data_IF_010797374963
#
_entry.id   IF_010797374963
#
_cell.length_a   1.000
_cell.length_b   1.000
_cell.length_c   1.000
_cell.angle_alpha   90.00
_cell.angle_beta   90.00
_cell.angle_gamma   90.00
#
_symmetry.space_group_name_H-M   'P 1'
#
loop_
_entity.id
_entity.type
_entity.pdbx_description
1 polymer ?
#
# COMPACT_ATOMS: atom_id res chain seq x y z
N UNK A 1 38.28 13.43 38.20
CA UNK A 1 37.51 14.46 36.91
C UNK A 1 37.10 13.27 35.66
N UNK A 2 38.06 12.29 35.80
CA UNK A 2 37.32 11.18 35.00
C UNK A 2 36.29 9.80 34.60
N UNK A 3 36.17 9.52 35.81
CA UNK A 3 34.60 8.75 36.06
C UNK A 3 33.49 9.19 35.40
N UNK A 4 33.43 10.33 35.75
CA UNK A 4 32.05 11.22 36.14
C UNK A 4 31.91 11.83 34.70
N UNK A 5 32.56 11.71 33.45
CA UNK A 5 32.54 11.89 32.25
C UNK A 5 32.34 10.83 31.32
N UNK A 6 32.58 9.59 32.18
CA UNK A 6 31.97 7.88 31.30
C UNK A 6 30.57 7.73 32.11
N UNK A 7 30.24 8.10 33.40
CA UNK A 7 28.97 8.07 33.76
C UNK A 7 27.50 8.79 32.99
N UNK A 8 28.23 10.31 32.87
CA UNK A 8 27.79 10.84 32.41
C UNK A 8 27.39 10.60 30.20
N UNK A 9 28.37 10.04 29.97
CA UNK A 9 28.50 9.69 28.53
C UNK A 9 27.64 8.59 28.52
N UNK A 10 27.67 7.40 29.52
CA UNK A 10 26.78 6.35 29.36
C UNK A 10 25.33 6.43 29.68
N UNK A 11 25.07 7.33 30.59
CA UNK A 11 23.87 7.90 30.79
C UNK A 11 22.97 8.64 29.41
N UNK A 12 23.65 9.70 28.93
CA UNK A 12 23.17 10.00 27.40
C UNK A 12 22.56 9.04 26.31
N UNK A 13 23.77 7.96 26.55
CA UNK A 13 23.51 6.77 25.79
C UNK A 13 22.41 6.06 26.22
N UNK A 14 21.73 5.71 27.42
CA UNK A 14 21.07 4.75 27.72
C UNK A 14 19.47 5.57 27.78
N UNK A 15 19.68 7.11 27.58
CA UNK A 15 18.95 7.58 27.37
C UNK A 15 18.34 7.69 25.69
N UNK A 16 19.14 8.16 24.65
CA UNK A 16 18.69 7.73 23.72
C UNK A 16 18.52 6.06 23.74
N UNK A 17 19.45 5.60 23.59
CA UNK A 17 18.61 4.12 23.56
C UNK A 17 16.77 3.95 23.84
N UNK A 18 16.87 4.72 24.95
CA UNK A 18 14.88 4.07 25.63
C UNK A 18 14.35 5.00 24.60
N UNK A 19 15.05 6.21 24.64
CA UNK A 19 14.13 7.06 23.52
C UNK A 19 13.93 6.35 22.11
N UNK A 20 14.86 6.39 21.77
CA UNK A 20 14.62 4.80 20.58
C UNK A 20 14.10 3.61 20.50
N UNK A 21 14.10 2.99 21.62
CA UNK A 21 13.29 1.75 22.05
C UNK A 21 11.98 2.64 21.86
N UNK A 22 11.20 3.21 22.45
CA UNK A 22 10.02 3.84 23.05
C UNK A 22 10.01 4.55 21.74
N UNK A 23 10.27 4.94 20.64
CA UNK A 23 9.61 5.09 19.29
C UNK A 23 9.83 3.86 18.54
N UNK A 24 10.87 2.67 18.26
CA UNK A 24 10.35 1.86 18.35
C UNK A 24 9.22 1.17 18.71
N UNK A 25 8.88 0.71 19.79
CA UNK A 25 8.26 0.58 20.19
C UNK A 25 6.38 0.85 19.39
N UNK A 26 6.43 2.40 19.84
CA UNK A 26 5.58 2.71 19.21
C UNK A 26 4.97 2.40 17.69
N UNK A 27 6.17 1.64 17.04
CA UNK A 27 5.71 1.67 15.78
C UNK A 27 5.44 0.68 15.85
N UNK A 28 5.89 -0.08 16.41
CA UNK A 28 5.54 -1.89 16.56
C UNK A 28 3.85 -1.96 16.39
N UNK A 29 3.39 -1.23 17.97
CA UNK A 29 2.51 -1.35 18.27
C UNK A 29 0.99 -0.80 17.39
N UNK A 30 0.98 -0.31 16.11
CA UNK A 30 0.32 -0.19 15.39
C UNK A 30 -0.70 1.42 15.94
N UNK A 31 0.27 1.94 16.96
CA UNK A 31 -0.57 3.12 17.68
C UNK A 31 1.04 3.91 16.79
N UNK A 32 1.15 4.43 15.48
CA UNK A 32 1.63 5.63 15.60
C UNK A 32 0.83 6.46 16.09
N UNK A 33 1.83 7.60 17.09
CA UNK A 33 1.49 8.82 17.37
C UNK A 33 0.47 9.51 16.51
N UNK A 34 -0.58 9.59 16.57
CA UNK A 34 -1.66 10.39 15.40
C UNK A 34 -0.58 11.98 15.27
N UNK A 35 0.20 12.08 14.97
CA UNK A 35 0.73 13.26 13.95
C UNK A 35 -0.76 14.03 14.17
N UNK A 36 -0.30 15.62 15.11
CA UNK A 36 -1.25 16.39 14.81
C UNK A 36 -1.73 16.77 13.49
N UNK A 37 -3.10 16.45 12.71
CA UNK A 37 -3.36 16.98 11.43
C UNK A 37 -2.91 17.78 10.95
N UNK A 38 -2.25 17.63 9.49
CA UNK A 38 -1.30 18.58 8.89
C UNK A 38 -2.40 19.65 8.46
N UNK A 39 -2.82 20.69 9.12
CA UNK A 39 -3.51 21.94 8.53
C UNK A 39 -2.62 22.83 8.03
N UNK A 40 -1.20 22.88 8.47
CA UNK A 40 -0.45 23.85 7.86
C UNK A 40 0.22 23.21 7.10
N UNK A 41 0.79 24.32 5.87
CA UNK A 41 1.84 24.25 4.99
C UNK A 41 3.41 24.16 5.96
N UNK A 42 3.24 24.94 6.82
CA UNK A 42 5.27 24.70 7.76
C UNK A 42 5.06 23.35 8.22
N UNK A 43 4.20 22.40 8.97
CA UNK A 43 4.25 21.43 9.69
C UNK A 43 5.03 20.14 8.35
N UNK A 44 4.46 20.36 7.48
CA UNK A 44 4.55 19.03 5.82
C UNK A 44 6.21 19.40 5.99
N UNK A 45 6.66 20.71 5.81
CA UNK A 45 8.07 21.38 5.67
C UNK A 45 9.18 21.28 6.83
N UNK A 46 8.74 20.52 8.13
CA UNK A 46 9.36 19.81 9.17
C UNK A 46 9.69 18.34 8.51
N UNK A 47 8.60 17.53 8.30
CA UNK A 47 7.98 15.92 7.56
C UNK A 47 9.01 15.84 6.56
N UNK A 48 9.06 16.83 5.45
CA UNK A 48 9.99 16.58 4.27
C UNK A 48 11.50 16.63 5.06
N UNK A 49 11.43 17.55 5.31
CA UNK A 49 13.03 17.22 6.16
C UNK A 49 13.59 16.26 6.53
N UNK A 50 12.67 15.16 7.41
CA UNK A 50 12.82 14.15 7.83
C UNK A 50 12.74 13.22 6.70
N UNK A 51 11.97 13.15 5.96
CA UNK A 51 11.74 12.24 4.65
C UNK A 51 12.76 12.51 3.83
N UNK A 52 13.59 11.73 3.83
CA UNK A 52 14.98 11.44 3.14
C UNK A 52 14.92 11.26 1.58
N UNK A 53 13.45 11.48 0.92
CA UNK A 53 13.10 11.49 -0.63
C UNK A 53 12.01 11.35 -0.74
N UNK A 54 11.12 12.51 -1.95
CA UNK A 54 10.10 12.44 -2.33
C UNK A 54 10.05 12.34 -3.78
N UNK A 55 9.62 11.29 -4.50
CA UNK A 55 9.29 10.92 -5.40
C UNK A 55 7.90 11.13 -5.88
N UNK A 56 8.11 12.19 -7.59
CA UNK A 56 6.78 12.30 -8.09
C UNK A 56 5.95 11.10 -8.49
N UNK A 57 4.66 10.71 -8.71
CA UNK A 57 4.15 9.56 -9.10
C UNK A 57 2.79 10.14 -9.96
N UNK A 58 3.18 9.74 -11.35
CA UNK A 58 2.46 10.05 -11.96
C UNK A 58 1.44 8.71 -12.82
N UNK A 59 1.98 7.44 -12.38
CA UNK A 59 1.42 6.41 -12.60
C UNK A 59 1.37 5.44 -10.92
N UNK A 60 0.14 4.93 -11.28
CA UNK A 60 -0.01 3.52 -10.72
C UNK A 60 0.41 2.55 -11.24
N UNK A 61 0.93 1.70 -10.32
CA UNK A 61 1.93 0.62 -10.81
C UNK A 61 1.14 -0.80 -10.49
N UNK A 62 0.53 -1.56 -11.63
CA UNK A 62 0.08 -2.48 -11.30
C UNK A 62 0.87 -3.50 -11.61
N UNK A 63 0.86 -4.57 -11.09
CA UNK A 63 1.67 -6.13 -11.33
C UNK A 63 1.01 -6.93 -12.58
N UNK A 64 1.45 -6.98 -13.17
CA UNK A 64 1.33 -8.19 -15.04
C UNK A 64 2.00 -9.39 -14.40
N UNK A 65 1.13 -10.63 -15.12
CA UNK A 65 1.77 -11.99 -14.97
C UNK A 65 3.21 -11.79 -15.35
N UNK A 66 4.37 -12.33 -15.03
CA UNK A 66 5.83 -12.85 -15.18
C UNK A 66 6.31 -11.57 -13.91
N UNK A 67 5.79 -10.40 -13.58
CA UNK A 67 6.28 -9.77 -12.70
C UNK A 67 7.18 -8.85 -13.13
N UNK A 68 6.56 -8.35 -14.30
CA UNK A 68 6.37 -6.80 -14.96
C UNK A 68 5.04 -5.91 -14.32
N UNK A 69 5.40 -4.54 -14.88
CA UNK A 69 4.56 -3.72 -14.38
C UNK A 69 3.91 -2.80 -15.27
N UNK A 70 2.60 -3.02 -15.07
CA UNK A 70 1.59 -1.99 -15.45
C UNK A 70 1.79 -0.27 -15.13
N UNK A 71 1.84 1.12 -15.96
CA UNK A 71 1.87 1.87 -15.59
C UNK A 71 0.08 2.69 -16.00
N UNK A 72 -0.27 3.04 -15.35
CA UNK A 72 -1.64 3.86 -15.06
C UNK A 72 -2.01 5.02 -14.89
N UNK A 73 -1.78 6.13 -16.06
CA UNK A 73 -1.13 7.11 -15.44
C UNK A 73 -2.45 7.66 -14.30
N UNK A 74 -2.25 8.41 -13.85
CA UNK A 74 -3.48 9.39 -12.71
C UNK A 74 -3.87 10.31 -13.05
N UNK A 75 -5.40 10.48 -13.75
CA UNK A 75 -5.72 11.53 -14.66
C UNK A 75 -6.95 12.84 -13.90
N UNK A 76 -7.09 11.63 -12.73
CA UNK A 76 -8.47 12.24 -12.04
C UNK A 76 -8.10 13.83 -11.00
N UNK A 77 -6.72 13.81 -10.24
CA UNK A 77 -6.30 14.67 -9.56
C UNK A 77 -5.34 15.65 -10.38
N UNK A 78 -6.05 16.90 -10.54
CA UNK A 78 -5.43 18.02 -11.26
C UNK A 78 -4.65 19.08 -10.53
N UNK A 79 -5.42 19.44 -9.23
CA UNK A 79 -4.63 20.48 -8.64
C UNK A 79 -3.51 19.58 -7.52
N UNK A 80 -3.85 18.41 -7.38
CA UNK A 80 -2.83 17.79 -5.99
C UNK A 80 -1.92 16.78 -7.11
N UNK A 81 -0.71 16.60 -7.22
CA UNK A 81 0.45 15.75 -7.31
C UNK A 81 0.39 14.95 -6.29
N UNK A 82 1.13 13.53 -6.77
CA UNK A 82 0.91 12.20 -5.81
C UNK A 82 2.34 12.28 -5.97
N UNK A 83 2.99 11.94 -4.45
CA UNK A 83 4.35 11.43 -3.97
C UNK A 83 4.55 10.66 -3.19
N UNK A 84 5.34 9.63 -3.27
CA UNK A 84 6.22 8.53 -2.98
C UNK A 84 7.55 9.28 -1.59
N UNK A 85 7.08 9.32 -0.17
CA UNK A 85 7.23 10.09 0.71
C UNK A 85 8.17 8.81 1.48
N UNK A 86 9.49 8.41 1.29
CA UNK A 86 10.36 7.38 1.74
C UNK A 86 10.87 8.07 3.30
N UNK A 87 10.64 7.64 4.63
CA UNK A 87 11.68 7.62 5.90
C UNK A 87 12.27 7.13 6.47
N UNK A 88 13.62 7.20 6.13
CA UNK A 88 14.41 5.87 6.70
C UNK A 88 15.23 6.61 8.13
N UNK A 89 14.93 5.81 9.12
CA UNK A 89 15.68 5.82 10.23
C UNK A 89 17.04 4.77 9.98
N UNK A 90 18.04 5.28 10.49
CA UNK A 90 19.04 4.52 10.30
C UNK A 90 19.40 3.00 10.85
N UNK A 91 18.11 2.46 11.97
CA UNK A 91 18.01 1.01 12.45
C UNK A 91 16.64 0.82 12.61
N UNK A 92 15.58 1.25 11.21
CA UNK A 92 14.13 0.76 11.02
C UNK A 92 14.03 0.45 9.72
N UNK A 93 13.29 -0.45 9.33
CA UNK A 93 13.07 -0.33 7.56
C UNK A 93 12.38 0.81 7.44
N UNK A 94 12.66 1.34 6.08
CA UNK A 94 12.20 2.89 5.23
C UNK A 94 10.98 2.66 5.39
N UNK A 95 9.64 3.42 5.78
CA UNK A 95 8.18 3.29 5.73
C UNK A 95 8.30 4.21 4.41
N UNK A 96 6.99 3.93 3.94
CA UNK A 96 6.73 4.59 2.98
C UNK A 96 5.18 5.52 2.45
N UNK A 97 4.82 6.69 2.24
CA UNK A 97 3.71 7.26 2.48
C UNK A 97 3.05 7.69 0.98
N UNK A 98 2.63 7.55 0.62
CA UNK A 98 1.37 8.20 -0.52
C UNK A 98 1.40 10.04 0.06
N UNK A 99 2.22 11.09 -0.42
CA UNK A 99 1.36 12.33 -0.20
C UNK A 99 0.98 12.60 -1.42
N UNK A 100 0.07 13.90 -1.04
CA UNK A 100 -1.07 14.19 -2.28
C UNK A 100 -0.37 16.05 -1.80
N UNK A 101 0.57 16.77 -3.00
CA UNK A 101 0.61 18.19 -2.99
C UNK A 101 0.08 19.17 -4.04
N UNK A 102 -0.68 19.53 -3.27
CA UNK A 102 -1.39 21.04 -3.88
C UNK A 102 -0.48 22.31 -3.88
N UNK A 103 -1.48 23.15 -4.81
CA UNK A 103 -0.67 24.54 -4.25
C UNK A 103 -0.66 24.98 -3.24
N UNK A 104 -1.33 24.86 -2.02
CA UNK A 104 -1.62 25.70 -1.08
C UNK A 104 -1.64 24.66 0.16
N UNK A 105 -1.31 22.77 -0.16
CA UNK A 105 -1.54 22.18 0.93
C UNK A 105 -0.66 20.52 0.38
N UNK A 106 -0.27 19.86 1.58
CA UNK A 106 0.24 18.40 1.76
C UNK A 106 -0.33 17.61 2.44
N UNK A 107 -1.06 16.87 2.15
CA UNK A 107 -1.80 16.28 2.72
C UNK A 107 -0.77 14.30 2.61
N UNK A 108 -1.19 13.86 3.68
CA UNK A 108 -0.96 12.36 3.57
C UNK A 108 -2.23 11.67 3.27
N UNK A 109 -2.42 10.80 1.98
CA UNK A 109 -3.03 9.89 1.58
C UNK A 109 -3.34 8.96 2.14
N UNK A 110 -3.41 8.60 3.38
CA UNK A 110 -3.93 8.01 4.79
C UNK A 110 -5.05 7.41 4.46
N UNK A 111 -6.04 6.00 3.96
CA UNK A 111 -7.01 6.42 4.43
C UNK A 111 -8.37 6.76 4.88
N UNK A 112 -7.92 7.67 5.87
CA UNK A 112 -8.66 8.39 6.92
C UNK A 112 -8.64 10.09 6.27
N UNK A 113 -7.76 10.47 5.65
CA UNK A 113 -7.62 11.88 5.00
C UNK A 113 -7.57 11.97 3.50
N UNK A 114 -8.04 10.63 2.50
CA UNK A 114 -8.09 10.49 1.70
C UNK A 114 -9.33 12.05 0.68
N UNK A 115 -10.23 11.15 1.57
CA UNK A 115 -11.45 12.01 1.25
C UNK A 115 -11.34 13.38 1.21
N UNK A 116 -10.19 13.76 2.40
CA UNK A 116 -10.06 15.58 2.15
C UNK A 116 -9.37 15.93 1.09
N UNK A 117 -8.60 15.18 0.36
CA UNK A 117 -7.87 15.43 -0.90
C UNK A 117 -8.86 15.66 -2.11
N UNK A 118 -10.06 14.11 -1.82
CA UNK A 118 -10.71 14.47 -3.18
C UNK A 118 -12.03 15.54 -2.92
N UNK A 119 -12.40 16.09 -1.88
CA UNK A 119 -12.92 17.16 -1.87
C UNK A 119 -12.50 18.77 -2.38
N UNK A 120 -10.88 18.28 -1.93
CA UNK A 120 -10.05 19.53 -2.47
C UNK A 120 -10.14 19.52 -4.04
N UNK A 121 -9.88 18.46 -4.40
CA UNK A 121 -10.15 18.48 -5.86
C UNK A 121 -11.01 18.90 -6.31
N UNK A 122 -12.77 18.84 -6.36
CA UNK A 122 -13.99 18.72 -6.25
C UNK A 122 -14.41 17.84 -7.48
N UNK A 123 -13.47 16.54 -7.37
CA UNK A 123 -13.84 15.63 -8.63
C UNK A 123 -15.35 15.12 -8.74
N UNK A 124 -15.84 14.91 -9.80
CA UNK A 124 -17.11 14.51 -10.02
C UNK A 124 -16.64 13.59 -11.19
N UNK A 125 -17.31 11.79 -10.20
CA UNK A 125 -17.23 11.18 -11.31
C UNK A 125 -18.53 10.35 -11.85
N UNK A 126 -18.23 10.29 -13.08
CA UNK A 126 -19.32 10.02 -14.12
C UNK A 126 -19.19 9.22 -14.74
N UNK A 127 -18.25 8.10 -14.01
CA UNK A 127 -18.15 6.88 -15.55
C UNK A 127 -17.23 5.97 -14.36
N UNK A 128 -17.69 4.66 -14.72
CA UNK A 128 -16.98 3.32 -14.37
C UNK A 128 -15.67 3.41 -14.15
N UNK A 129 -15.08 3.99 -15.40
CA UNK A 129 -13.45 3.96 -15.06
C UNK A 129 -13.19 5.42 -14.16
N UNK A 130 -13.67 6.25 -14.09
CA UNK A 130 -13.07 7.14 -13.26
C UNK A 130 -13.68 6.46 -11.65
N UNK A 131 -14.33 5.47 -11.61
CA UNK A 131 -15.02 4.65 -10.37
C UNK A 131 -13.35 4.17 -9.67
N UNK A 132 -13.02 3.31 -11.00
CA UNK A 132 -12.01 2.30 -10.91
C UNK A 132 -10.63 3.43 -10.57
N UNK A 133 -11.27 4.15 -11.63
CA UNK A 133 -9.24 5.09 -11.24
C UNK A 133 -9.03 5.26 -9.96
N UNK A 134 -10.06 6.08 -8.94
CA UNK A 134 -9.91 6.70 -8.10
C UNK A 134 -9.95 5.69 -6.84
N UNK A 135 -10.80 4.13 -7.15
CA UNK A 135 -10.22 3.15 -6.36
C UNK A 135 -9.17 2.88 -6.52
N UNK A 136 -8.15 2.66 -7.30
CA UNK A 136 -6.77 1.96 -7.51
C UNK A 136 -5.74 3.18 -6.72
N UNK A 137 -6.39 4.73 -6.82
CA UNK A 137 -5.28 5.67 -6.26
C UNK A 137 -5.41 5.40 -4.52
N UNK A 138 -6.85 4.89 -4.20
CA UNK A 138 -7.37 4.75 -2.52
C UNK A 138 -6.44 3.87 -2.45
N UNK A 139 -6.41 2.55 -3.33
CA UNK A 139 -5.64 0.78 -2.55
C UNK A 139 -3.83 1.37 -2.92
N UNK A 140 -3.79 2.17 -4.08
CA UNK A 140 -1.95 2.29 -4.18
C UNK A 140 -1.47 3.16 -2.70
N UNK A 141 -2.48 4.01 -2.12
CA UNK A 141 -2.51 5.03 -1.02
C UNK A 141 -2.25 3.68 -0.30
N UNK A 142 -3.45 3.07 0.49
CA UNK A 142 -3.64 2.05 1.23
C UNK A 142 -2.47 0.87 1.36
N UNK A 143 -1.85 0.63 0.53
CA UNK A 143 -0.43 -0.37 -0.14
C UNK A 143 0.84 1.12 0.10
N UNK A 144 0.78 2.13 0.85
CA UNK A 144 2.10 3.01 0.95
C UNK A 144 2.91 3.01 -0.19
N UNK A 145 1.91 3.02 -1.55
CA UNK A 145 2.87 3.43 -2.74
C UNK A 145 3.56 2.00 -3.06
N UNK A 146 3.19 0.86 -2.39
CA UNK A 146 3.66 -0.70 -3.29
C UNK A 146 2.76 -0.92 -4.55
N UNK A 147 3.40 -1.63 -5.42
CA UNK A 147 2.54 -2.44 -6.60
C UNK A 147 1.74 -3.30 -5.67
N UNK A 148 0.37 -3.37 -6.36
CA UNK A 148 -0.69 -4.60 -6.40
C UNK A 148 -1.58 -4.69 -7.20
N UNK A 149 -2.06 -5.83 -7.30
CA UNK A 149 -2.89 -6.24 -9.04
C UNK A 149 -4.20 -6.65 -7.89
N UNK A 150 -5.59 -5.84 -8.79
CA UNK A 150 -6.33 -5.94 -9.09
C UNK A 150 -6.58 -8.01 -9.67
N UNK A 151 -7.31 -8.75 -8.95
CA UNK A 151 -7.36 -10.21 -9.49
C UNK A 151 -8.66 -10.56 -9.36
N UNK A 152 -9.05 -11.36 -11.02
CA UNK A 152 -10.00 -12.16 -10.77
C UNK A 152 -10.32 -13.47 -11.19
N UNK A 153 -9.03 -13.98 -10.88
CA UNK A 153 -9.55 -15.35 -10.87
C UNK A 153 -7.71 -15.80 -10.40
N UNK A 154 -7.92 -16.76 -9.71
CA UNK A 154 -6.15 -17.37 -8.83
C UNK A 154 -4.93 -17.78 -9.91
N UNK A 155 -5.22 -17.86 -10.99
CA UNK A 155 -4.47 -17.89 -12.04
C UNK A 155 -3.41 -16.58 -12.56
N UNK A 156 -4.03 -15.43 -12.09
CA UNK A 156 -3.80 -14.05 -11.85
C UNK A 156 -2.52 -13.97 -11.09
N UNK A 157 -2.55 -14.22 -9.78
CA UNK A 157 -2.02 -14.28 -9.17
C UNK A 157 -0.35 -14.56 -9.42
N UNK A 158 1.06 -13.78 -9.36
CA UNK A 158 2.06 -14.69 -9.83
C UNK A 158 2.76 -15.58 -8.93
N UNK A 159 3.15 -16.85 -10.06
CA UNK A 159 3.29 -18.42 -9.51
C UNK A 159 2.63 -18.62 -9.09
N UNK A 160 0.98 -18.86 -9.15
CA UNK A 160 -0.13 -19.55 -9.15
C UNK A 160 -1.11 -20.29 -10.30
N UNK A 161 -0.27 -19.89 -11.62
CA UNK A 161 -0.82 -20.49 -12.82
C UNK A 161 -0.51 -22.27 -12.83
N UNK A 162 -1.39 -22.38 -13.47
CA UNK A 162 -0.82 -24.58 -13.55
C UNK A 162 -0.29 -24.50 -14.58
N UNK A 163 0.55 -23.96 -15.44
CA UNK A 163 1.84 -23.85 -16.02
C UNK A 163 2.86 -23.69 -15.72
N UNK A 164 2.55 -22.63 -14.55
CA UNK A 164 3.79 -22.37 -14.21
C UNK A 164 4.36 -23.24 -13.00
N UNK A 165 3.44 -24.12 -12.37
CA UNK A 165 3.38 -24.79 -11.34
C UNK A 165 3.91 -25.90 -11.62
N UNK A 166 3.18 -26.43 -12.88
CA UNK A 166 3.92 -27.53 -13.53
C UNK A 166 5.41 -27.59 -13.95
N UNK A 167 6.02 -26.35 -14.45
CA UNK A 167 7.27 -25.91 -14.70
C UNK A 167 8.09 -26.15 -13.71
N UNK A 168 7.58 -25.69 -12.79
CA UNK A 168 8.60 -25.78 -11.21
C UNK A 168 8.38 -27.48 -11.05
N UNK A 169 7.78 -28.15 -10.70
CA UNK A 169 7.48 -29.44 -10.40
C UNK A 169 8.15 -30.14 -11.33
N UNK A 170 8.60 -29.88 -13.08
CA UNK A 170 9.27 -30.41 -13.84
C UNK A 170 10.71 -30.51 -13.80
N UNK A 171 11.00 -29.46 -12.50
CA UNK A 171 12.43 -29.34 -12.42
C UNK A 171 13.43 -30.48 -11.59
N UNK A 172 14.40 -30.59 -12.30
CA UNK A 172 15.19 -31.37 -10.94
C UNK A 172 15.35 -31.06 -9.85
N UNK A 173 15.14 -30.29 -9.38
CA UNK A 173 15.53 -29.52 -8.19
C UNK A 173 14.41 -29.73 -7.49
N UNK A 174 14.79 -30.36 -6.23
CA UNK A 174 13.61 -30.90 -4.92
C UNK A 174 13.39 -29.81 -4.06
N UNK A 175 14.09 -28.62 -4.33
CA UNK A 175 13.29 -26.61 -3.39
C UNK A 175 12.37 -26.52 -4.87
N UNK A 176 12.67 -26.37 -5.75
CA UNK A 176 11.68 -25.98 -7.08
C UNK A 176 9.65 -27.19 -6.64
N UNK A 177 10.13 -28.48 -6.74
CA UNK A 177 9.10 -29.25 -6.35
C UNK A 177 8.36 -28.83 -4.99
N UNK A 178 9.03 -28.39 -4.15
CA UNK A 178 8.38 -28.10 -2.86
C UNK A 178 7.61 -26.81 -2.92
N UNK A 179 8.55 -25.90 -3.77
CA UNK A 179 7.34 -24.75 -4.12
C UNK A 179 6.39 -25.05 -4.68
N UNK A 180 6.37 -25.95 -6.08
CA UNK A 180 5.30 -26.54 -6.64
C UNK A 180 4.28 -26.70 -6.07
N UNK A 181 4.76 -27.96 -4.95
CA UNK A 181 3.32 -28.33 -4.01
C UNK A 181 2.87 -27.19 -3.72
N UNK A 182 3.45 -26.24 -2.29
CA UNK A 182 3.25 -24.95 -1.59
C UNK A 182 2.38 -24.22 -2.57
N UNK A 183 2.82 -23.97 -4.03
CA UNK A 183 1.83 -23.37 -5.02
C UNK A 183 0.27 -23.91 -5.38
N UNK A 184 0.87 -25.53 -5.77
CA UNK A 184 -0.45 -25.70 -5.87
C UNK A 184 -1.54 -25.80 -5.01
N UNK A 185 -1.04 -26.50 -3.59
CA UNK A 185 -1.84 -25.81 -2.40
C UNK A 185 -2.95 -24.48 -2.37
N UNK A 186 -2.20 -23.89 -2.61
CA UNK A 186 -2.65 -22.17 -2.31
C UNK A 186 -3.27 -22.55 -3.29
N UNK A 187 -3.49 -22.66 -4.48
CA UNK A 187 -3.94 -22.46 -6.01
C UNK A 187 -5.71 -23.05 -4.94
N UNK A 188 -5.16 -24.54 -5.20
CA UNK A 188 -6.64 -25.58 -5.25
C UNK A 188 -7.08 -24.84 -4.03
N UNK A 189 -6.84 -24.07 -2.75
CA UNK A 189 -7.42 -23.27 -1.48
C UNK A 189 -8.29 -21.85 -1.97
N UNK A 190 -7.57 -21.01 -3.81
CA UNK A 190 -7.97 -19.88 -3.60
C UNK A 190 -8.96 -19.85 -4.95
N UNK A 191 -8.67 -20.98 -6.04
CA UNK A 191 -9.58 -21.04 -7.02
C UNK A 191 -10.94 -20.95 -6.92
N UNK A 192 -11.77 -21.42 -5.53
CA UNK A 192 -13.00 -20.91 -5.34
C UNK A 192 -13.65 -19.87 -4.84
N UNK A 193 -12.58 -19.11 -4.24
CA UNK A 193 -12.90 -18.16 -2.79
C UNK A 193 -13.18 -16.38 -4.40
N UNK A 194 -11.87 -16.71 -5.15
CA UNK A 194 -11.62 -15.60 -5.91
C UNK A 194 -13.00 -15.28 -6.95
N UNK A 195 -13.61 -14.13 -6.86
CA UNK A 195 -14.59 -14.02 -7.99
C UNK A 195 -14.07 -13.07 -8.70
N UNK A 196 -13.91 -12.97 -10.16
CA UNK A 196 -13.97 -11.58 -11.25
C UNK A 196 -14.48 -10.27 -10.08
N UNK A 197 -13.75 -9.17 -10.29
CA UNK A 197 -14.16 -7.35 -10.20
C UNK A 197 -15.52 -6.87 -10.10
N UNK A 198 -15.83 -6.69 -9.92
CA UNK A 198 -17.79 -6.30 -10.47
C UNK A 198 -17.90 -5.19 -9.92
N UNK A 199 -18.57 -4.31 -10.55
CA UNK A 199 -19.21 -2.48 -10.39
C UNK A 199 -20.73 -3.37 -10.58
N UNK A 200 -21.26 -1.97 -9.53
CA UNK A 200 -22.62 -1.86 -10.01
C UNK A 200 -23.30 -0.55 -10.08
N UNK A 201 -23.46 -0.01 -10.53
CA UNK A 201 -24.20 1.17 -10.22
C UNK A 201 -25.81 1.79 -9.21
N UNK A 202 -25.24 2.01 -8.08
CA UNK A 202 -26.21 2.29 -7.16
C UNK A 202 -26.57 3.49 -7.15
N UNK A 203 -27.77 4.20 -7.77
CA UNK A 203 -28.16 5.31 -7.20
C UNK A 203 -27.13 6.31 -7.76
N UNK A 204 -26.59 7.41 -6.98
CA UNK A 204 -25.72 8.43 -7.32
C UNK A 204 -24.51 7.97 -7.29
N UNK A 205 -24.12 6.56 -7.11
CA UNK A 205 -23.09 5.82 -6.86
C UNK A 205 -22.13 4.59 -7.54
N UNK A 206 -20.82 4.13 -7.36
CA UNK A 206 -20.57 2.77 -7.51
C UNK A 206 -20.27 2.39 -6.78
N UNK A 207 -20.82 0.66 -6.35
CA UNK A 207 -20.65 -0.15 -5.76
C UNK A 207 -19.24 -1.21 -6.39
N UNK A 208 -18.21 -1.40 -5.48
CA UNK A 208 -17.49 -2.21 -6.48
C UNK A 208 -17.03 -3.13 -5.60
N UNK A 209 -16.71 -4.47 -6.20
CA UNK A 209 -16.04 -5.94 -5.45
C UNK A 209 -15.12 -6.34 -5.93
N UNK A 210 -14.33 -6.75 -5.02
CA UNK A 210 -12.91 -7.00 -6.14
C UNK A 210 -11.99 -7.59 -5.14
N UNK A 211 -11.24 -8.38 -5.46
CA UNK A 211 -9.83 -8.35 -4.44
C UNK A 211 -8.34 -8.20 -4.84
N UNK A 212 -7.74 -7.30 -4.17
CA UNK A 212 -6.13 -7.05 -4.70
C UNK A 212 -5.38 -8.47 -3.89
N UNK A 213 -4.35 -8.47 -4.63
CA UNK A 213 -3.42 -9.02 -4.42
C UNK A 213 -2.28 -7.79 -3.94
N UNK A 214 -1.12 -7.86 -2.74
CA UNK A 214 0.47 -7.07 -3.07
C UNK A 214 1.07 -7.84 -2.65
N UNK A 215 2.35 -6.89 -4.05
CA UNK A 215 3.41 -7.92 -3.97
C UNK A 215 4.55 -8.20 -3.18
N UNK A 216 4.29 -7.26 -1.78
CA UNK A 216 5.09 -7.30 -0.71
C UNK A 216 4.00 -8.32 -0.17
N UNK A 217 5.03 -9.08 0.65
CA UNK A 217 4.13 -10.03 1.47
C UNK A 217 3.00 -10.97 0.81
N UNK A 218 2.80 -11.05 -0.43
CA UNK A 218 1.91 -11.65 -0.88
C UNK A 218 0.37 -11.90 0.10
N UNK A 219 -0.15 -10.67 0.29
CA UNK A 219 -1.07 -10.46 0.76
C UNK A 219 -2.40 -10.14 -0.01
N UNK A 220 -3.59 -10.96 0.15
CA UNK A 220 -4.76 -11.20 -0.53
C UNK A 220 -5.54 -10.42 0.20
N UNK A 221 -6.34 -9.26 -0.68
CA UNK A 221 -7.51 -8.71 0.36
C UNK A 221 -9.07 -8.61 -0.59
N UNK A 222 -9.88 -8.99 0.07
CA UNK A 222 -11.08 -8.75 -0.65
C UNK A 222 -11.78 -7.25 -0.02
N UNK A 223 -12.83 -6.47 -0.94
CA UNK A 223 -13.18 -5.49 -0.94
C UNK A 223 -14.01 -4.86 -1.20
N UNK A 224 -15.29 -4.23 -0.49
CA UNK A 224 -16.28 -3.81 -0.73
C UNK A 224 -16.69 -1.68 -0.60
N UNK A 225 -16.25 -1.46 -1.67
CA UNK A 225 -15.82 0.08 -2.25
C UNK A 225 -16.75 0.31 -2.57
N UNK A 226 -17.61 1.90 -1.99
CA UNK A 226 -18.52 2.84 -2.57
C UNK A 226 -17.85 3.94 -3.24
N UNK A 227 -18.16 4.24 -4.05
CA UNK A 227 -17.72 5.53 -4.89
C UNK A 227 -18.69 6.25 -5.18
N UNK A 228 -19.09 7.59 -4.63
CA UNK A 228 -20.37 9.05 -4.99
C UNK A 228 -19.59 9.28 -5.86
N UNK A 229 -20.39 10.12 -6.68
CA UNK A 229 -20.17 11.23 -7.79
C UNK A 229 -19.49 12.05 -7.67
N UNK A 230 -19.21 12.46 -6.23
CA UNK A 230 -18.02 13.75 -5.82
C UNK A 230 -17.08 13.08 -5.07
N UNK A 231 -16.75 11.82 -5.72
CA UNK A 231 -15.92 10.93 -5.54
C UNK A 231 -15.17 10.53 -3.99
N UNK A 232 -16.17 10.96 -3.13
CA UNK A 232 -15.88 10.17 -1.66
C UNK A 232 -16.23 9.15 -1.67
N UNK A 233 -15.14 8.05 -1.09
CA UNK A 233 -15.03 6.71 -0.96
C UNK A 233 -15.55 6.06 0.37
N UNK A 234 -15.93 5.27 0.69
CA UNK A 234 -16.46 4.48 1.71
C UNK A 234 -16.30 3.07 1.53
N UNK A 235 -15.33 2.72 2.51
CA UNK A 235 -14.73 1.57 2.88
C UNK A 235 -16.04 0.65 3.43
N UNK A 236 -17.18 -0.10 3.04
CA UNK A 236 -17.46 -0.65 3.09
C UNK A 236 -17.42 -2.14 4.21
N UNK A 237 -16.66 -3.15 3.33
CA UNK A 237 -15.86 -3.74 3.82
C UNK A 237 -14.20 -4.08 3.19
N UNK A 238 -13.27 -4.64 4.29
CA UNK A 238 -11.79 -4.21 4.01
C UNK A 238 -11.69 -6.05 4.87
N UNK A 239 -11.48 -6.99 4.03
CA UNK A 239 -11.18 -8.35 4.44
C UNK A 239 -9.85 -8.92 4.15
N UNK A 240 -8.65 -9.58 5.13
CA UNK A 240 -7.81 -10.08 4.74
C UNK A 240 -8.03 -11.77 4.16
N UNK A 241 -8.06 -12.12 3.18
CA UNK A 241 -8.42 -13.44 2.88
C UNK A 241 -7.12 -14.60 2.77
N UNK A 242 -5.90 -13.63 2.51
CA UNK A 242 -4.76 -14.90 2.56
C UNK A 242 -3.59 -13.85 2.81
N UNK A 243 -2.47 -14.43 3.32
CA UNK A 243 -1.14 -13.93 3.04
C UNK A 243 -0.23 -15.03 2.72
N UNK A 244 1.19 -14.78 2.27
CA UNK A 244 2.50 -14.70 1.59
C UNK A 244 1.86 -15.97 0.49
N UNK A 245 1.50 -15.44 -0.36
CA UNK A 245 0.43 -16.20 -1.12
C UNK A 245 0.58 -15.82 -2.50
N UNK A 246 1.18 -17.04 -3.61
CA UNK A 246 2.19 -17.04 -5.37
C UNK A 246 3.70 -16.52 -4.85
N UNK A 247 4.05 -15.76 -6.00
CA UNK A 247 5.67 -15.21 -5.77
C UNK A 247 5.24 -13.91 -5.22
N UNK A 248 6.34 -13.36 -4.35
CA UNK A 248 6.35 -12.62 -3.37
C UNK A 248 7.49 -11.77 -2.82
N UNK A 249 7.63 -10.48 -2.55
CA UNK A 249 8.71 -10.05 -2.18
C UNK A 249 8.83 -9.69 -0.38
N UNK A 250 9.59 -9.94 0.44
CA UNK A 250 9.57 -9.81 1.68
C UNK A 250 10.20 -7.86 1.56
N UNK A 251 9.46 -7.57 2.61
CA UNK A 251 10.76 -5.88 3.19
C UNK A 251 11.65 -6.88 4.06
N UNK A 252 13.48 -6.96 3.29
CA UNK A 252 14.18 -6.93 4.56
C UNK A 252 14.78 -5.93 5.43
#
# INVERSE_FOLDING_TARGET
MRRWVVWAVAAVFVLVVLYLLGLGAACISGDLPRYPKPHFPGECTILYQMCGSLTERTHIYEVRDGGSYVKSEITLFKQHKLYIAGMGLLLVPPFYYVVARGPLDVCYLLPDEFNTVVKAERLTIDSVEEAWELAKIYIYADAAGFPFKIINNTTEIPGLSPQYIEELNKSGNAEMRRWAQEHYAQYLRLKNVITPAEVRVVEDSYLLHFYTWYEIGGKMTWWTMKVARDGTITVIQKEKVAERVGSYHLLQ
#
